data_IF_813495302121
#
_entry.id   IF_813495302121
#
_cell.length_a   1.000
_cell.length_b   1.000
_cell.length_c   1.000
_cell.angle_alpha   90.00
_cell.angle_beta   90.00
_cell.angle_gamma   90.00
#
_symmetry.space_group_name_H-M   'P 1'
#
loop_
_entity.id
_entity.type
_entity.pdbx_description
1 polymer ?
#
# COMPACT_ATOMS: atom_id res chain seq x y z
N UNK A 1 -25.92 9.96 -10.35
CA UNK A 1 -27.23 8.83 -10.20
C UNK A 1 -27.39 7.77 -11.51
N UNK A 2 -26.80 6.40 -10.98
CA UNK A 2 -27.02 5.72 -11.64
C UNK A 2 -28.72 4.59 -12.04
N UNK A 3 -29.40 5.10 -10.92
CA UNK A 3 -30.81 4.90 -10.88
C UNK A 3 -31.24 5.17 -12.27
N UNK A 4 -32.08 3.85 -12.88
CA UNK A 4 -32.91 3.65 -13.75
C UNK A 4 -31.60 3.50 -14.86
N UNK A 5 -30.68 3.32 -15.42
CA UNK A 5 -29.53 3.14 -16.82
C UNK A 5 -28.83 2.20 -16.28
N UNK A 6 -29.16 1.50 -17.63
CA UNK A 6 -27.96 0.14 -18.18
C UNK A 6 -26.96 0.41 -17.70
N UNK A 7 -26.21 -0.38 -16.58
CA UNK A 7 -24.82 -0.61 -16.23
C UNK A 7 -24.39 -1.63 -16.44
N UNK A 8 -23.03 -1.46 -17.08
CA UNK A 8 -22.55 -3.05 -17.38
C UNK A 8 -20.99 -2.57 -16.39
N UNK A 9 -20.18 -3.72 -15.75
CA UNK A 9 -19.31 -3.31 -15.44
C UNK A 9 -18.24 -4.57 -16.29
N UNK A 10 -17.11 -3.73 -16.17
CA UNK A 10 -16.09 -4.22 -16.65
C UNK A 10 -14.22 -4.52 -15.89
N UNK A 11 -14.25 -6.11 -16.10
CA UNK A 11 -13.11 -6.40 -15.16
C UNK A 11 -12.38 -7.33 -15.70
N UNK A 12 -11.12 -7.32 -15.35
CA UNK A 12 -10.12 -8.26 -15.64
C UNK A 12 -10.28 -9.53 -14.87
N UNK A 13 -10.85 -9.55 -13.87
CA UNK A 13 -11.30 -11.32 -13.44
C UNK A 13 -12.25 -11.52 -14.18
N UNK A 14 -11.69 -12.51 -14.98
CA UNK A 14 -12.36 -13.03 -16.01
C UNK A 14 -13.32 -14.84 -14.81
N UNK A 15 -12.87 -15.13 -14.06
CA UNK A 15 -14.00 -16.31 -13.37
C UNK A 15 -15.27 -14.94 -12.98
N UNK A 16 -15.48 -13.93 -12.42
CA UNK A 16 -16.50 -13.41 -12.10
C UNK A 16 -17.44 -12.79 -12.87
N UNK A 17 -17.48 -12.82 -14.55
CA UNK A 17 -18.25 -13.01 -15.10
C UNK A 17 -19.61 -13.69 -15.25
N UNK A 18 -19.03 -14.87 -14.77
CA UNK A 18 -19.78 -16.03 -14.74
C UNK A 18 -20.61 -16.41 -13.29
N UNK A 19 -20.15 -15.51 -12.63
CA UNK A 19 -20.93 -14.95 -11.44
C UNK A 19 -22.78 -15.32 -11.25
N UNK A 20 -23.36 -14.41 -11.87
CA UNK A 20 -24.58 -14.75 -11.88
C UNK A 20 -25.56 -16.06 -12.51
N UNK A 21 -24.26 -16.44 -13.17
CA UNK A 21 -24.35 -18.03 -13.99
C UNK A 21 -24.57 -19.06 -12.87
N UNK A 22 -23.63 -19.34 -12.06
CA UNK A 22 -23.42 -19.92 -10.92
C UNK A 22 -24.28 -20.56 -10.07
N UNK A 23 -24.87 -21.77 -9.90
CA UNK A 23 -25.81 -22.13 -8.62
C UNK A 23 -25.11 -21.10 -7.31
N UNK A 24 -26.30 -20.63 -6.38
CA UNK A 24 -25.91 -20.10 -5.40
C UNK A 24 -25.07 -21.08 -3.91
N UNK A 25 -24.67 -22.51 -3.71
CA UNK A 25 -24.34 -23.04 -2.86
C UNK A 25 -22.56 -22.99 -2.73
N UNK A 26 -22.42 -22.57 -4.47
CA UNK A 26 -20.93 -22.68 -4.71
C UNK A 26 -20.43 -21.26 -3.60
N UNK A 27 -21.30 -20.40 -3.20
CA UNK A 27 -20.60 -19.09 -2.43
C UNK A 27 -20.94 -19.02 -1.01
N UNK A 28 -19.43 -18.59 -0.67
CA UNK A 28 -19.29 -18.25 0.63
C UNK A 28 -20.23 -16.96 0.99
N UNK A 29 -21.01 -16.89 2.11
CA UNK A 29 -21.74 -16.38 2.61
C UNK A 29 -21.65 -14.32 2.49
N UNK A 30 -20.49 -14.32 2.55
CA UNK A 30 -19.51 -13.27 2.17
C UNK A 30 -20.04 -12.42 0.69
N UNK A 31 -19.14 -13.58 -0.19
CA UNK A 31 -19.59 -13.53 -2.07
C UNK A 31 -21.05 -13.47 -2.01
N UNK A 32 -21.85 -14.04 -1.48
CA UNK A 32 -23.48 -14.30 -1.76
C UNK A 32 -23.96 -12.92 -1.52
N UNK A 33 -23.76 -12.28 -0.30
CA UNK A 33 -24.02 -10.84 -0.02
C UNK A 33 -23.56 -9.51 -1.13
N UNK A 34 -22.28 -10.03 -1.94
CA UNK A 34 -21.07 -8.67 -2.24
C UNK A 34 -22.33 -8.61 -3.56
N UNK A 35 -22.37 -10.14 -4.27
CA UNK A 35 -23.00 -10.19 -5.66
C UNK A 35 -24.84 -9.94 -5.69
N UNK A 36 -25.30 -10.54 -4.21
CA UNK A 36 -26.88 -9.59 -4.06
C UNK A 36 -26.98 -7.91 -4.15
N UNK A 37 -25.48 -7.54 -3.19
CA UNK A 37 -25.59 -5.94 -3.84
C UNK A 37 -25.38 -5.79 -4.60
N UNK A 38 -24.32 -6.53 -6.22
CA UNK A 38 -24.66 -5.73 -7.30
C UNK A 38 -25.78 -5.83 -8.28
N UNK A 39 -25.98 -6.82 -7.46
CA UNK A 39 -27.20 -7.45 -8.35
C UNK A 39 -28.51 -6.66 -8.48
N UNK A 40 -28.66 -5.82 -7.56
CA UNK A 40 -29.25 -4.25 -7.69
C UNK A 40 -28.94 -3.76 -8.38
N UNK A 41 -27.88 -3.31 -8.83
CA UNK A 41 -27.68 -2.39 -10.26
C UNK A 41 -27.48 -3.14 -11.15
N UNK A 42 -26.60 -4.32 -11.72
CA UNK A 42 -26.74 -4.87 -12.87
C UNK A 42 -26.23 -6.00 -12.61
N UNK A 43 -26.62 -7.13 -13.91
CA UNK A 43 -26.31 -8.59 -14.24
C UNK A 43 -25.36 -8.95 -15.03
N UNK A 44 -24.96 -7.41 -16.05
CA UNK A 44 -23.87 -7.83 -16.71
C UNK A 44 -22.54 -7.45 -16.48
N UNK A 45 -22.14 -8.20 -16.15
CA UNK A 45 -20.38 -7.89 -16.33
C UNK A 45 -19.11 -9.00 -17.26
N UNK A 46 -18.63 -8.02 -18.12
CA UNK A 46 -18.12 -8.31 -19.08
C UNK A 46 -16.55 -8.27 -18.26
N UNK A 47 -15.60 -9.18 -19.45
CA UNK A 47 -14.26 -9.33 -19.51
C UNK A 47 -13.79 -8.01 -20.17
N UNK A 48 -12.46 -7.70 -19.57
CA UNK A 48 -11.48 -6.76 -20.12
C UNK A 48 -10.17 -7.26 -20.17
N UNK A 49 -9.26 -7.07 -20.87
CA UNK A 49 -7.78 -7.69 -20.58
C UNK A 49 -7.09 -6.49 -20.07
N UNK A 50 -6.03 -7.10 -18.61
CA UNK A 50 -5.78 -5.77 -17.68
C UNK A 50 -4.78 -5.16 -18.28
N UNK A 51 -4.24 -5.04 -19.54
CA UNK A 51 -3.45 -4.37 -20.68
C UNK A 51 -4.46 -3.02 -20.53
N UNK A 52 -5.59 -3.20 -21.08
CA UNK A 52 -6.55 -2.18 -21.12
C UNK A 52 -7.54 -1.68 -20.06
N UNK A 53 -7.64 -1.90 -18.79
CA UNK A 53 -7.60 -2.17 -17.73
C UNK A 53 -7.14 -0.92 -16.61
N UNK A 54 -6.19 0.15 -17.43
CA UNK A 54 -5.11 0.76 -17.20
C UNK A 54 -6.04 1.78 -15.98
N UNK A 55 -7.35 2.64 -16.23
CA UNK A 55 -7.95 3.15 -15.45
C UNK A 55 -8.28 2.75 -14.00
N UNK A 56 -8.67 1.22 -14.14
CA UNK A 56 -9.24 0.80 -12.69
C UNK A 56 -7.76 0.43 -12.02
N UNK A 57 -6.77 -0.37 -12.92
CA UNK A 57 -5.58 -0.78 -12.29
C UNK A 57 -4.71 0.10 -11.69
N UNK A 58 -4.73 1.61 -12.33
CA UNK A 58 -3.85 2.79 -11.74
C UNK A 58 -5.12 3.44 -10.30
N UNK A 59 -5.99 3.43 -10.18
CA UNK A 59 -6.64 3.71 -8.92
C UNK A 59 -7.15 3.07 -7.73
N UNK A 60 -7.11 1.57 -8.43
CA UNK A 60 -6.37 0.68 -7.48
C UNK A 60 -5.12 0.51 -6.47
N UNK A 61 -3.98 0.88 -7.41
CA UNK A 61 -2.51 0.80 -6.35
C UNK A 61 -2.35 2.04 -5.80
N UNK A 62 -3.57 2.86 -5.45
CA UNK A 62 -3.15 4.03 -4.42
C UNK A 62 -2.01 4.33 -3.50
N UNK A 63 -1.33 2.93 -3.25
CA UNK A 63 -0.37 3.13 -2.60
C UNK A 63 1.10 3.49 -3.70
N UNK A 64 1.03 4.52 -4.40
CA UNK A 64 1.76 5.10 -5.42
C UNK A 64 1.83 6.66 -4.90
N UNK A 65 0.58 6.69 -4.45
CA UNK A 65 0.35 8.42 -4.40
C UNK A 65 0.64 8.97 -2.91
N UNK A 66 1.12 8.19 -2.36
CA UNK A 66 1.46 8.67 -0.87
C UNK A 66 2.25 9.84 -0.45
N UNK A 67 2.00 11.06 0.53
CA UNK A 67 2.48 11.93 0.72
C UNK A 67 4.40 11.82 1.09
N UNK A 68 4.59 12.27 0.09
CA UNK A 68 6.15 12.13 0.05
C UNK A 68 6.66 12.11 1.06
N UNK A 69 7.66 11.51 2.01
CA UNK A 69 8.24 11.79 2.84
C UNK A 69 8.85 12.81 2.54
N UNK A 70 9.62 14.35 3.00
CA UNK A 70 10.44 15.19 2.72
C UNK A 70 12.06 14.38 3.56
N UNK A 71 12.54 13.65 2.75
CA UNK A 71 14.02 13.16 3.03
C UNK A 71 14.78 14.29 3.30
N UNK A 72 15.19 15.61 2.47
CA UNK A 72 15.45 16.36 3.56
C UNK A 72 15.00 16.59 4.85
N UNK A 73 14.20 17.21 5.50
CA UNK A 73 13.77 17.15 6.75
C UNK A 73 14.03 15.74 7.50
N UNK A 74 14.14 14.60 7.16
CA UNK A 74 14.32 13.23 7.69
C UNK A 74 15.82 13.13 8.36
N UNK A 75 16.51 13.39 6.88
CA UNK A 75 18.25 13.42 6.85
C UNK A 75 18.43 14.57 8.48
N UNK A 76 17.98 15.84 8.24
CA UNK A 76 18.25 16.80 9.16
C UNK A 76 17.70 16.27 10.78
N UNK A 77 16.42 15.19 10.93
CA UNK A 77 16.13 14.89 11.85
C UNK A 77 16.97 14.23 12.34
N UNK A 78 17.65 12.98 12.04
CA UNK A 78 18.42 12.19 12.68
C UNK A 78 19.96 12.52 12.56
N UNK A 79 20.62 13.55 12.15
CA UNK A 79 21.52 14.35 12.70
C UNK A 79 21.59 14.44 14.27
N UNK A 80 20.90 14.82 14.80
CA UNK A 80 20.58 14.90 16.31
C UNK A 80 19.59 13.80 17.19
N UNK A 81 19.15 12.72 16.48
CA UNK A 81 18.47 11.71 16.99
C UNK A 81 19.49 10.81 18.34
N UNK A 82 18.90 11.22 19.06
CA UNK A 82 19.69 10.01 20.46
C UNK A 82 19.05 8.63 20.10
N UNK A 83 18.11 8.27 19.67
CA UNK A 83 17.50 6.93 19.61
C UNK A 83 18.31 6.40 18.69
N UNK A 84 18.65 6.93 17.70
CA UNK A 84 19.62 6.56 16.70
C UNK A 84 21.47 6.34 16.61
N UNK A 85 21.78 7.53 17.62
CA UNK A 85 23.01 7.08 18.34
C UNK A 85 23.19 6.42 19.12
N UNK A 86 22.29 6.15 19.50
CA UNK A 86 22.25 4.62 20.78
C UNK A 86 22.02 3.02 19.86
N UNK A 87 21.21 3.33 19.04
CA UNK A 87 21.55 1.77 18.29
C UNK A 87 23.16 1.73 17.45
N UNK A 88 23.41 2.72 17.01
CA UNK A 88 24.86 2.61 16.65
C UNK A 88 25.79 2.27 17.26
N UNK A 89 25.60 2.59 18.46
CA UNK A 89 26.40 2.06 19.62
C UNK A 89 25.95 0.61 20.32
N UNK A 90 24.97 0.01 20.47
CA UNK A 90 24.20 -1.10 20.93
C UNK A 90 24.73 -2.33 20.02
N UNK A 91 24.84 -3.50 20.42
CA UNK A 91 25.00 -4.68 19.19
C UNK A 91 23.61 -4.81 19.04
N UNK A 92 23.05 -4.35 17.89
CA UNK A 92 21.70 -4.26 17.48
C UNK A 92 21.91 -5.21 16.33
N UNK A 93 20.76 -5.50 16.08
CA UNK A 93 21.27 -6.71 14.66
C UNK A 93 20.93 -5.82 13.34
N UNK A 94 21.12 -4.40 13.58
CA UNK A 94 20.90 -3.55 12.96
C UNK A 94 22.67 -2.90 12.01
N UNK A 95 22.37 -2.48 10.62
CA UNK A 95 23.59 -2.26 10.39
C UNK A 95 23.13 -0.69 9.63
N UNK A 96 23.29 0.31 10.41
CA UNK A 96 22.75 1.69 10.21
C UNK A 96 23.93 2.03 9.62
N UNK A 97 23.79 2.63 8.18
CA UNK A 97 24.68 3.47 7.55
C UNK A 97 24.19 4.73 6.94
N UNK A 98 24.79 5.35 6.47
CA UNK A 98 24.21 6.92 5.44
C UNK A 98 24.61 6.07 3.56
N UNK A 99 23.14 6.39 3.20
CA UNK A 99 22.99 6.24 1.74
C UNK A 99 22.40 7.24 1.38
N UNK A 100 22.97 7.61 0.21
CA UNK A 100 22.64 8.68 -1.13
C UNK A 100 21.45 8.06 -1.86
N UNK A 101 19.93 8.87 -1.50
CA UNK A 101 18.93 8.92 -2.42
C UNK A 101 19.26 8.97 -3.69
N UNK A 102 18.62 7.78 -4.59
CA UNK A 102 19.14 7.79 -5.75
C UNK A 102 17.89 9.18 -6.36
N UNK A 103 19.01 9.81 -7.14
CA UNK A 103 18.71 11.42 -7.96
C UNK A 103 18.48 12.70 -7.23
N UNK A 104 19.25 12.53 -5.34
CA UNK A 104 19.58 13.22 -4.71
C UNK A 104 20.85 13.56 -4.26
N UNK A 105 21.42 14.77 -3.54
CA UNK A 105 22.50 14.52 -2.51
C UNK A 105 21.77 14.42 -1.41
N UNK A 106 21.23 14.12 -0.90
CA UNK A 106 20.57 13.72 0.48
C UNK A 106 21.21 12.53 0.87
N UNK A 107 21.96 12.31 1.89
CA UNK A 107 22.18 11.00 3.18
C UNK A 107 21.06 11.18 3.91
N UNK A 108 20.41 9.74 3.86
CA UNK A 108 19.91 9.15 4.94
C UNK A 108 20.42 8.08 5.69
N UNK A 109 20.77 8.03 6.78
CA UNK A 109 20.84 7.21 7.37
C UNK A 109 19.96 5.89 7.47
N UNK A 110 20.16 4.45 7.04
CA UNK A 110 19.53 3.44 6.61
C UNK A 110 19.98 2.70 7.39
N UNK A 111 19.36 1.47 7.68
CA UNK A 111 19.55 -0.15 8.00
C UNK A 111 19.55 -0.52 6.65
N UNK A 112 20.82 -1.24 6.40
CA UNK A 112 21.09 -2.35 5.21
C UNK A 112 21.22 -3.53 5.60
N UNK A 113 20.71 -4.28 6.52
CA UNK A 113 21.17 -5.55 7.16
C UNK A 113 20.02 -6.48 6.07
N UNK A 114 19.24 -6.01 5.29
CA UNK A 114 18.43 -6.52 4.35
C UNK A 114 18.92 -6.26 2.85
N UNK A 115 18.26 -7.01 1.95
CA UNK A 115 18.72 -6.99 0.81
C UNK A 115 18.12 -5.37 0.30
N UNK A 116 17.05 -4.60 1.11
CA UNK A 116 16.59 -3.32 0.50
C UNK A 116 17.22 -2.19 1.70
N UNK A 117 17.47 -1.23 1.52
CA UNK A 117 17.92 -0.37 2.36
C UNK A 117 16.86 0.46 2.65
N UNK A 118 16.49 0.32 4.49
CA UNK A 118 15.38 1.09 4.68
C UNK A 118 15.57 2.03 5.64
N UNK A 119 15.35 3.51 5.48
CA UNK A 119 15.67 4.79 6.27
C UNK A 119 15.15 4.42 7.68
N UNK A 120 15.66 5.09 8.72
CA UNK A 120 15.64 4.91 10.00
C UNK A 120 14.76 5.93 10.03
N UNK A 121 13.54 6.04 10.85
CA UNK A 121 12.56 6.90 11.05
C UNK A 121 12.40 7.82 12.69
N UNK A 122 12.86 8.34 12.80
CA UNK A 122 13.10 9.64 13.74
C UNK A 122 11.71 9.67 14.54
N UNK A 123 11.54 9.86 15.82
CA UNK A 123 10.33 9.70 16.23
C UNK A 123 9.17 10.92 15.99
N UNK A 124 9.85 12.06 15.64
CA UNK A 124 8.94 13.27 14.87
C UNK A 124 8.13 12.92 13.59
N UNK A 125 9.17 11.86 12.65
CA UNK A 125 8.46 11.69 11.14
C UNK A 125 7.31 10.08 11.68
N UNK A 126 7.55 9.06 12.43
CA UNK A 126 6.72 7.93 12.82
C UNK A 126 5.46 8.20 12.65
N UNK A 127 4.68 9.26 13.48
CA UNK A 127 3.45 9.34 12.54
C UNK A 127 3.39 9.57 11.18
N UNK A 128 3.68 10.14 10.68
CA UNK A 128 3.67 10.69 9.14
C UNK A 128 4.04 9.35 8.23
N UNK A 129 5.43 8.64 8.71
CA UNK A 129 5.28 7.45 7.90
C UNK A 129 4.06 6.85 8.20
N UNK A 130 3.44 6.19 9.17
CA UNK A 130 2.45 5.46 9.58
C UNK A 130 1.00 5.89 8.79
N UNK A 131 1.07 7.68 8.90
CA UNK A 131 -0.42 7.87 8.50
C UNK A 131 -0.33 7.72 6.29
N UNK A 132 0.82 7.91 5.98
CA UNK A 132 1.65 7.67 4.40
C UNK A 132 1.23 6.11 4.33
N UNK A 133 1.33 5.01 5.38
CA UNK A 133 1.16 3.60 4.62
C UNK A 133 -0.56 3.72 4.93
N UNK A 134 -0.98 3.75 5.95
CA UNK A 134 -2.06 3.59 6.36
C UNK A 134 -3.47 4.42 6.19
N UNK A 135 -3.08 5.18 5.67
CA UNK A 135 -4.51 6.16 5.03
C UNK A 135 -5.12 5.97 3.26
N UNK A 136 -4.08 5.69 2.77
CA UNK A 136 -4.47 5.53 1.57
C UNK A 136 -5.16 3.60 0.96
N UNK A 137 -4.92 2.62 1.93
CA UNK A 137 -5.65 1.45 1.53
C UNK A 137 -6.53 1.01 3.20
N UNK A 138 -6.16 1.54 4.59
CA UNK A 138 -6.94 1.49 5.44
C UNK A 138 -6.97 0.02 5.75
N UNK A 139 -5.59 -0.39 5.49
CA UNK A 139 -4.82 -2.01 6.09
C UNK A 139 -5.29 -2.21 7.38
N UNK A 140 -5.37 -3.69 8.11
CA UNK A 140 -5.57 -3.82 9.06
C UNK A 140 -4.22 -3.67 9.80
N UNK A 141 -4.16 -4.21 11.00
CA UNK A 141 -2.68 -4.13 11.73
C UNK A 141 -1.50 -4.29 11.41
N UNK A 142 -2.15 -5.99 11.25
CA UNK A 142 -1.15 -6.82 10.37
C UNK A 142 -0.37 -6.67 8.77
N UNK A 143 -1.08 -6.21 8.07
CA UNK A 143 -0.62 -5.50 7.04
C UNK A 143 0.22 -4.30 6.71
N UNK A 144 -0.69 -3.02 7.70
CA UNK A 144 0.28 -1.93 8.06
C UNK A 144 1.65 -2.18 8.69
N UNK A 145 1.89 -3.08 9.43
CA UNK A 145 3.01 -3.49 10.18
C UNK A 145 4.10 -4.39 9.04
N UNK A 146 3.61 -4.90 8.19
CA UNK A 146 4.39 -5.07 7.28
C UNK A 146 4.64 -4.51 6.49
N UNK A 147 4.19 -3.55 5.99
CA UNK A 147 4.44 -2.64 4.64
C UNK A 147 5.38 -1.76 5.66
N UNK A 148 5.17 -1.37 7.57
CA UNK A 148 6.49 -0.31 7.59
C UNK A 148 7.69 -0.79 7.61
N UNK A 149 7.47 -2.51 8.25
CA UNK A 149 8.83 -3.25 8.49
C UNK A 149 9.96 -3.35 7.05
N UNK A 150 9.00 -3.53 5.79
CA UNK A 150 9.51 -3.74 4.78
C UNK A 150 10.21 -2.05 4.00
N UNK A 151 10.24 -0.72 4.29
CA UNK A 151 10.16 0.28 4.08
C UNK A 151 11.30 0.94 5.18
N UNK A 152 10.76 0.74 6.21
CA UNK A 152 11.29 1.36 7.23
C UNK A 152 11.73 0.75 8.32
N UNK A 153 12.94 1.00 8.79
CA UNK A 153 13.48 1.05 10.86
C UNK A 153 12.53 2.22 11.54
#
# INVERSE_FOLDING_TARGET
MVEGRDLVIFTDHKPITFAFQQKSDKYTPRQFRHLDFISQFTMDIRYVPGKQNIVADTLSRVDALSEKIDYTALAKSQQGDDELKKYEKENTGLQLKQVQLPGTNVLVFCDVSTSTARPFVTKSFRRKVFNNIHRLVHPGVKATTKLVKQRFV
#
